data_IF_575270458953
#
_entry.id   IF_575270458953
#
_cell.length_a   1.000
_cell.length_b   1.000
_cell.length_c   1.000
_cell.angle_alpha   90.00
_cell.angle_beta   90.00
_cell.angle_gamma   90.00
#
_symmetry.space_group_name_H-M   'P 1'
#
loop_
_entity.id
_entity.type
_entity.pdbx_description
1 polymer ?
#
# COMPACT_ATOMS: atom_id res chain seq x y z
N UNK A 1 55.40 -35.79 27.61
CA UNK A 1 54.70 -36.50 26.49
C UNK A 1 52.99 -37.12 26.78
N UNK A 2 52.43 -36.49 26.16
CA UNK A 2 50.99 -37.25 26.10
C UNK A 2 50.27 -36.15 25.01
N UNK A 3 50.46 -36.29 24.27
CA UNK A 3 49.89 -35.02 23.03
C UNK A 3 48.87 -37.16 22.26
N UNK A 4 47.80 -36.33 23.20
CA UNK A 4 46.51 -36.97 22.80
C UNK A 4 45.76 -36.23 21.41
N UNK A 5 46.01 -36.81 20.55
CA UNK A 5 45.45 -35.55 19.62
C UNK A 5 43.71 -35.95 19.41
N UNK A 6 42.88 -35.00 19.50
CA UNK A 6 41.82 -34.87 19.60
C UNK A 6 41.08 -34.92 17.98
N UNK A 7 40.50 -35.70 17.66
CA UNK A 7 40.14 -35.40 16.40
C UNK A 7 38.63 -35.27 16.76
N UNK A 8 38.57 -33.61 15.99
CA UNK A 8 36.91 -32.87 16.06
C UNK A 8 36.14 -33.79 15.21
N UNK A 9 35.26 -34.45 15.04
CA UNK A 9 33.92 -34.56 14.87
C UNK A 9 33.07 -33.39 14.46
N UNK A 10 33.33 -33.83 13.37
CA UNK A 10 31.85 -32.20 12.80
C UNK A 10 30.96 -32.96 13.53
N UNK A 11 30.31 -31.85 13.83
CA UNK A 11 28.75 -32.07 14.28
C UNK A 11 28.33 -30.24 14.32
N UNK A 12 27.85 -30.23 13.90
CA UNK A 12 27.76 -28.56 13.12
C UNK A 12 27.94 -27.45 12.98
N UNK A 13 28.25 -26.59 12.11
CA UNK A 13 29.44 -25.31 11.48
C UNK A 13 29.14 -24.43 12.60
N UNK A 14 30.53 -24.61 13.29
CA UNK A 14 30.94 -23.83 14.07
C UNK A 14 32.61 -23.98 13.93
N UNK A 15 33.59 -23.33 13.35
CA UNK A 15 34.64 -23.46 13.07
C UNK A 15 35.68 -23.08 14.61
N UNK A 16 35.72 -23.37 15.25
CA UNK A 16 36.67 -23.54 16.64
C UNK A 16 38.12 -23.47 16.23
N UNK A 17 38.51 -22.06 16.46
CA UNK A 17 40.11 -22.49 16.69
C UNK A 17 40.67 -22.09 17.72
N UNK A 18 41.42 -23.19 18.16
CA UNK A 18 41.98 -23.43 19.51
C UNK A 18 43.73 -22.82 19.75
N UNK A 19 43.56 -21.72 20.31
CA UNK A 19 45.23 -21.37 20.39
C UNK A 19 45.86 -21.54 21.43
N UNK A 20 46.89 -22.65 21.60
CA UNK A 20 47.26 -23.05 22.64
C UNK A 20 48.67 -21.84 23.40
N UNK A 21 48.15 -21.33 24.02
CA UNK A 21 49.40 -20.22 24.40
C UNK A 21 50.00 -20.65 26.22
N UNK A 22 50.85 -22.08 25.67
CA UNK A 22 51.67 -22.24 27.02
C UNK A 22 53.08 -21.20 27.34
N UNK A 23 51.86 -20.63 28.14
CA UNK A 23 53.57 -20.09 28.98
C UNK A 23 53.91 -21.39 29.74
N UNK A 24 55.07 -21.96 29.94
CA UNK A 24 55.82 -22.44 30.87
C UNK A 24 56.77 -22.00 31.31
N UNK A 25 56.61 -21.92 32.43
CA UNK A 25 58.17 -21.31 33.36
C UNK A 25 59.32 -22.44 33.21
N UNK A 26 60.53 -21.83 32.41
CA UNK A 26 61.91 -22.95 32.74
C UNK A 26 61.94 -22.99 34.32
N UNK A 27 62.12 -23.89 34.56
CA UNK A 27 62.78 -24.61 35.83
C UNK A 27 64.22 -24.87 35.51
N UNK A 28 65.12 -23.99 35.80
CA UNK A 28 66.66 -24.06 35.73
C UNK A 28 67.30 -24.47 37.09
N UNK A 29 67.43 -25.63 37.27
CA UNK A 29 68.62 -26.59 38.15
C UNK A 29 68.14 -25.54 39.70
N UNK A 30 68.13 -26.93 40.23
CA UNK A 30 68.44 -27.29 41.37
C UNK A 30 68.87 -28.86 41.75
N UNK A 31 70.29 -28.81 42.25
CA UNK A 31 71.16 -30.12 42.45
C UNK A 31 70.43 -30.89 43.60
N UNK A 32 70.54 -32.07 43.35
CA UNK A 32 70.48 -33.19 44.32
C UNK A 32 70.97 -32.80 45.46
N UNK A 33 69.81 -32.76 46.88
CA UNK A 33 70.44 -33.21 48.01
C UNK A 33 68.92 -33.37 48.37
N UNK A 34 69.53 -34.78 49.30
CA UNK A 34 69.13 -35.71 49.77
C UNK A 34 68.03 -34.90 51.45
N UNK A 35 66.44 -35.03 51.15
CA UNK A 35 65.67 -34.90 52.38
C UNK A 35 64.60 -35.27 51.80
N UNK A 36 63.65 -36.23 51.77
CA UNK A 36 61.75 -36.08 51.39
C UNK A 36 61.23 -35.90 53.02
N UNK A 37 61.07 -34.65 53.14
CA UNK A 37 59.77 -34.39 54.00
C UNK A 37 58.68 -34.36 52.45
N UNK A 38 57.27 -34.30 52.61
CA UNK A 38 56.11 -34.10 52.19
C UNK A 38 55.81 -32.79 52.10
N UNK A 39 56.60 -32.51 50.95
CA UNK A 39 56.51 -30.72 50.81
C UNK A 39 54.85 -30.65 50.34
N UNK A 40 53.80 -30.26 51.11
CA UNK A 40 52.65 -30.21 51.30
C UNK A 40 51.95 -30.22 49.32
N UNK A 41 50.78 -30.81 49.12
CA UNK A 41 49.95 -30.72 47.93
C UNK A 41 50.21 -29.22 47.43
N UNK A 42 51.12 -29.77 45.84
CA UNK A 42 51.56 -28.87 45.16
C UNK A 42 49.87 -28.49 44.70
N UNK A 43 49.34 -27.75 44.56
CA UNK A 43 48.44 -27.09 44.37
C UNK A 43 48.85 -26.47 42.78
N UNK A 44 48.34 -27.89 41.69
CA UNK A 44 48.43 -27.47 40.61
C UNK A 44 47.76 -25.91 40.38
N UNK A 45 47.90 -25.04 40.05
CA UNK A 45 47.04 -23.98 39.63
C UNK A 45 46.00 -24.61 38.46
N UNK A 46 44.49 -24.41 38.66
CA UNK A 46 44.00 -24.83 37.95
C UNK A 46 43.85 -24.34 36.46
N UNK A 47 43.97 -25.18 35.20
CA UNK A 47 44.08 -25.42 33.88
C UNK A 47 43.23 -24.07 33.24
N UNK A 48 42.67 -24.02 32.99
CA UNK A 48 41.47 -23.20 32.56
C UNK A 48 41.74 -22.77 31.09
N UNK A 49 40.94 -23.27 29.89
CA UNK A 49 40.48 -22.81 28.82
C UNK A 49 39.58 -22.21 28.35
N UNK A 50 39.90 -20.81 28.11
CA UNK A 50 39.04 -19.87 27.54
C UNK A 50 38.36 -20.01 25.95
N UNK A 51 36.85 -20.29 25.91
CA UNK A 51 36.53 -20.28 24.34
C UNK A 51 36.17 -18.54 23.88
N UNK A 52 36.34 -18.65 22.60
CA UNK A 52 36.53 -17.51 22.03
C UNK A 52 35.08 -17.60 20.94
N UNK A 53 34.28 -17.19 20.70
CA UNK A 53 33.07 -17.21 19.90
C UNK A 53 33.28 -16.61 18.31
N UNK A 54 32.64 -16.98 16.79
CA UNK A 54 32.88 -16.31 16.22
C UNK A 54 32.52 -14.94 15.75
N UNK A 55 32.45 -14.35 14.96
CA UNK A 55 31.49 -13.35 14.76
C UNK A 55 29.89 -12.80 14.66
N UNK A 56 29.63 -12.23 14.99
CA UNK A 56 27.47 -12.31 15.27
C UNK A 56 27.64 -13.03 16.16
N UNK A 57 28.34 -13.86 17.21
CA UNK A 57 27.64 -14.92 18.19
C UNK A 57 28.37 -14.28 19.45
N UNK A 58 27.58 -14.43 21.12
CA UNK A 58 27.77 -14.50 21.91
C UNK A 58 27.44 -15.34 22.46
N UNK A 59 28.40 -15.73 24.09
CA UNK A 59 27.73 -16.79 25.13
C UNK A 59 26.11 -16.92 25.77
N UNK A 60 25.67 -17.86 25.47
CA UNK A 60 24.36 -17.60 26.10
C UNK A 60 24.48 -17.51 27.68
N UNK A 61 23.07 -16.92 28.02
CA UNK A 61 23.16 -16.27 29.41
C UNK A 61 23.09 -17.34 30.16
N UNK A 62 23.76 -16.99 31.83
CA UNK A 62 24.09 -18.14 32.56
C UNK A 62 24.67 -19.52 32.20
N UNK A 63 25.76 -19.26 31.23
CA UNK A 63 26.81 -20.36 30.44
C UNK A 63 27.94 -19.58 30.70
N UNK A 64 29.07 -20.02 30.97
CA UNK A 64 30.84 -19.94 31.20
C UNK A 64 31.67 -20.37 30.31
N UNK A 65 32.59 -19.49 30.05
CA UNK A 65 32.86 -19.44 28.88
C UNK A 65 34.44 -20.41 29.29
N UNK A 66 34.62 -21.00 29.98
CA UNK A 66 35.75 -21.27 30.61
C UNK A 66 35.36 -22.91 31.04
N UNK A 67 36.41 -24.33 29.96
CA UNK A 67 36.54 -25.06 30.62
C UNK A 67 37.50 -25.48 31.51
N UNK A 68 37.68 -26.29 32.41
CA UNK A 68 38.73 -26.43 33.67
C UNK A 68 38.93 -27.68 33.92
N UNK A 69 40.25 -28.03 33.94
CA UNK A 69 41.02 -29.08 34.14
C UNK A 69 40.80 -29.21 36.13
N UNK A 70 39.98 -30.37 36.27
CA UNK A 70 39.95 -31.13 37.42
C UNK A 70 41.25 -31.75 38.11
N UNK A 71 41.40 -31.83 39.68
CA UNK A 71 42.39 -32.49 40.19
C UNK A 71 42.21 -33.68 39.48
N UNK A 72 41.00 -34.37 39.30
CA UNK A 72 41.11 -35.89 39.05
C UNK A 72 41.51 -35.99 37.15
N UNK A 73 41.86 -35.27 36.87
CA UNK A 73 42.17 -35.23 35.53
C UNK A 73 41.45 -35.29 34.32
N UNK A 74 39.88 -34.85 35.26
CA UNK A 74 38.88 -34.58 34.08
C UNK A 74 38.19 -33.50 33.65
N UNK A 75 37.72 -32.88 32.85
CA UNK A 75 37.37 -31.24 32.19
C UNK A 75 35.84 -31.14 32.37
N UNK A 76 35.77 -30.13 33.11
CA UNK A 76 34.76 -29.14 33.12
C UNK A 76 33.38 -30.26 31.80
N UNK A 77 32.39 -30.57 31.59
CA UNK A 77 31.49 -30.67 30.93
C UNK A 77 31.20 -29.47 29.74
N UNK A 78 31.49 -29.58 28.47
CA UNK A 78 31.57 -28.51 27.71
C UNK A 78 29.44 -28.06 27.26
N UNK A 79 29.33 -27.42 28.23
CA UNK A 79 27.70 -26.75 28.00
C UNK A 79 27.74 -25.30 27.62
N UNK A 80 28.44 -24.83 27.10
CA UNK A 80 28.62 -24.03 26.39
C UNK A 80 27.89 -23.74 24.88
N UNK A 81 26.59 -22.92 25.16
CA UNK A 81 25.63 -22.49 24.09
C UNK A 81 26.23 -21.60 23.47
N UNK A 82 26.44 -20.90 22.08
CA UNK A 82 26.47 -19.97 21.46
C UNK A 82 25.00 -19.38 20.68
N UNK A 83 25.12 -18.03 21.49
CA UNK A 83 23.63 -17.70 20.45
C UNK A 83 24.24 -16.83 19.50
N UNK A 84 23.41 -16.54 18.91
CA UNK A 84 22.88 -15.36 17.45
C UNK A 84 23.04 -14.09 18.02
N UNK A 85 23.57 -13.06 17.86
CA UNK A 85 23.31 -11.90 18.22
C UNK A 85 22.25 -11.15 17.38
N UNK A 86 21.65 -10.56 18.33
CA UNK A 86 20.43 -10.17 17.50
C UNK A 86 20.83 -8.36 17.07
N UNK A 87 20.42 -8.19 16.11
CA UNK A 87 20.88 -6.80 15.28
C UNK A 87 19.58 -5.76 15.99
N UNK A 88 18.71 -6.52 16.26
CA UNK A 88 17.26 -5.85 17.27
C UNK A 88 16.31 -5.12 15.81
N UNK A 89 15.13 -4.45 16.10
CA UNK A 89 14.04 -4.03 15.06
C UNK A 89 15.15 -3.80 13.65
N UNK A 90 14.79 -3.96 12.52
CA UNK A 90 15.19 -2.71 11.42
C UNK A 90 14.43 -2.02 11.44
N UNK A 91 15.59 -0.63 10.81
CA UNK A 91 15.00 0.45 10.82
C UNK A 91 13.97 1.05 9.99
N UNK A 92 13.03 1.61 10.65
CA UNK A 92 12.03 2.21 9.80
C UNK A 92 11.54 2.38 8.50
N UNK A 93 10.75 2.29 7.92
CA UNK A 93 11.01 2.49 6.21
C UNK A 93 9.41 4.11 6.31
N UNK A 94 9.80 5.03 6.06
CA UNK A 94 8.86 6.41 5.58
C UNK A 94 8.13 6.31 4.29
N UNK A 95 6.62 6.14 4.25
CA UNK A 95 5.96 5.61 2.93
C UNK A 95 6.53 4.07 2.79
N UNK A 96 7.07 3.30 3.67
CA UNK A 96 6.91 1.78 2.98
C UNK A 96 6.57 0.98 4.14
N UNK A 97 7.06 -0.24 4.05
CA UNK A 97 7.16 -1.25 5.18
C UNK A 97 8.14 -2.45 5.03
N UNK A 98 8.36 -3.51 5.46
CA UNK A 98 9.15 -4.47 5.58
C UNK A 98 9.27 -5.58 6.26
N UNK A 99 9.58 -7.02 5.54
CA UNK A 99 9.57 -8.40 5.60
C UNK A 99 10.86 -8.76 6.34
N UNK A 100 10.93 -9.73 7.71
CA UNK A 100 12.12 -9.93 7.89
C UNK A 100 12.44 -11.53 7.85
N UNK A 101 13.34 -11.95 7.41
CA UNK A 101 13.38 -13.50 7.85
C UNK A 101 13.83 -13.92 9.60
N UNK A 102 14.65 -13.00 9.88
CA UNK A 102 14.97 -13.02 11.05
C UNK A 102 15.40 -11.58 11.92
N UNK A 103 15.81 -11.65 13.04
CA UNK A 103 16.64 -10.40 13.78
C UNK A 103 17.77 -10.74 14.00
N UNK A 104 17.82 -12.07 14.22
CA UNK A 104 19.94 -12.33 14.66
C UNK A 104 20.32 -12.73 13.24
N UNK A 105 21.80 -12.76 13.78
CA UNK A 105 22.92 -12.67 12.86
C UNK A 105 22.43 -13.74 11.86
N UNK A 106 23.00 -13.27 10.71
CA UNK A 106 22.52 -13.78 8.96
C UNK A 106 20.94 -13.89 8.76
N UNK A 107 20.21 -13.44 9.40
CA UNK A 107 18.75 -12.18 9.54
C UNK A 107 18.65 -11.25 8.17
N UNK A 108 17.82 -11.78 6.98
CA UNK A 108 17.67 -10.57 6.49
C UNK A 108 15.93 -9.65 6.14
N UNK A 109 16.14 -8.60 6.25
CA UNK A 109 15.50 -7.66 5.75
C UNK A 109 15.11 -7.32 4.52
N UNK A 110 13.75 -7.48 3.94
CA UNK A 110 13.58 -6.79 2.37
C UNK A 110 12.50 -5.55 2.59
N UNK A 111 13.07 -4.91 1.97
CA UNK A 111 12.20 -3.55 2.09
C UNK A 111 11.53 -2.82 0.92
N UNK A 112 9.88 -2.48 0.98
CA UNK A 112 8.87 -2.65 0.23
C UNK A 112 8.06 -1.05 0.17
N UNK A 113 7.84 -0.07 -1.10
CA UNK A 113 7.53 1.06 -0.66
C UNK A 113 5.97 0.60 -1.09
N UNK A 114 5.07 1.68 -0.36
CA UNK A 114 3.62 2.22 -0.49
C UNK A 114 3.28 2.50 -1.86
N UNK A 115 1.75 2.13 -2.31
CA UNK A 115 1.41 2.75 -3.88
C UNK A 115 2.00 3.84 -3.67
N UNK A 116 2.33 4.59 -5.19
CA UNK A 116 2.35 6.04 -4.92
C UNK A 116 4.15 6.25 -4.75
N UNK A 117 5.01 5.23 -4.46
CA UNK A 117 6.59 5.77 -4.20
C UNK A 117 7.59 4.41 -4.60
N UNK A 118 8.67 4.91 -5.10
CA UNK A 118 9.35 3.89 -5.75
C UNK A 118 10.66 3.65 -5.01
N UNK A 119 11.18 2.57 -4.79
CA UNK A 119 12.52 2.18 -3.78
C UNK A 119 13.87 2.81 -4.29
N UNK A 120 14.24 3.52 -3.84
CA UNK A 120 15.51 4.33 -4.28
C UNK A 120 16.47 3.92 -3.46
N UNK A 121 18.08 2.84 -3.95
CA UNK A 121 18.85 2.18 -3.10
C UNK A 121 18.51 0.64 -3.09
N UNK A 122 19.30 -0.22 -2.43
CA UNK A 122 18.93 -1.54 -1.93
C UNK A 122 17.74 -2.10 -0.94
N UNK A 123 17.12 -2.84 -2.02
CA UNK A 123 16.10 -3.40 -1.10
C UNK A 123 16.03 -4.30 -0.06
N UNK A 124 17.28 -4.58 0.23
CA UNK A 124 17.91 -5.48 1.25
C UNK A 124 19.08 -5.18 2.33
N UNK A 125 18.38 -5.65 3.54
CA UNK A 125 20.00 -5.57 4.12
C UNK A 125 19.64 -6.78 5.26
N UNK A 126 21.74 -7.09 5.78
CA UNK A 126 21.84 -8.11 6.44
C UNK A 126 21.65 -8.24 7.84
N UNK A 127 21.61 -8.18 8.83
CA UNK A 127 22.06 -8.46 10.24
C UNK A 127 23.41 -9.61 10.25
N UNK A 128 24.51 -8.32 10.59
CA UNK A 128 26.05 -8.69 10.34
C UNK A 128 26.60 -8.10 12.07
N UNK A 129 27.19 -8.63 12.46
CA UNK A 129 28.02 -8.52 14.05
C UNK A 129 27.79 -7.56 14.55
N UNK A 130 27.88 -6.07 13.43
CA UNK A 130 27.74 -4.88 14.60
C UNK A 130 26.46 -3.95 13.85
N UNK A 131 25.59 -5.08 13.60
CA UNK A 131 24.08 -4.46 13.17
C UNK A 131 23.38 -4.63 12.07
N UNK A 132 22.61 -4.26 11.36
CA UNK A 132 21.55 -4.09 10.28
C UNK A 132 23.11 -3.45 9.17
N UNK A 133 23.29 -4.06 8.29
CA UNK A 133 24.48 -3.50 7.08
C UNK A 133 23.41 -2.76 5.92
N UNK A 134 24.52 -1.71 5.62
CA UNK A 134 23.65 -0.90 4.40
C UNK A 134 23.48 0.19 4.69
N UNK A 135 22.54 0.62 4.10
CA UNK A 135 21.73 2.20 4.44
C UNK A 135 20.09 1.52 4.42
N UNK A 136 19.36 2.51 5.09
CA UNK A 136 17.82 2.37 4.67
C UNK A 136 17.33 2.77 3.13
N UNK A 137 17.25 2.19 2.44
CA UNK A 137 16.56 2.45 1.12
C UNK A 137 15.36 3.52 1.85
N UNK A 138 15.07 4.62 0.47
CA UNK A 138 14.36 5.58 0.52
C UNK A 138 13.16 5.08 -0.54
N UNK A 139 11.78 5.61 -0.25
CA UNK A 139 10.67 5.84 -0.54
C UNK A 139 10.75 6.99 -1.28
N UNK A 140 11.04 7.28 -2.77
CA UNK A 140 10.56 8.76 -3.42
C UNK A 140 9.41 8.38 -3.55
N UNK A 141 8.98 9.69 -3.85
CA UNK A 141 7.01 9.69 -4.18
C UNK A 141 7.32 10.11 -5.51
N UNK A 142 6.28 8.97 -6.47
CA UNK A 142 6.11 9.41 -7.70
C UNK A 142 5.85 10.92 -8.15
N UNK A 143 6.40 11.26 -9.25
CA UNK A 143 6.44 12.48 -9.52
C UNK A 143 5.24 13.00 -10.84
N UNK A 144 4.33 14.29 -11.10
CA UNK A 144 3.49 14.68 -12.11
C UNK A 144 4.46 15.50 -12.76
N UNK A 145 4.13 15.40 -14.26
CA UNK A 145 4.48 16.54 -14.98
C UNK A 145 4.15 18.02 -14.62
N UNK A 146 4.73 19.32 -14.91
CA UNK A 146 4.91 20.25 -14.86
C UNK A 146 3.31 20.75 -15.57
N UNK A 147 2.18 21.69 -14.73
CA UNK A 147 1.19 22.00 -15.53
C UNK A 147 1.75 23.27 -16.46
N UNK A 148 1.38 23.19 -17.79
CA UNK A 148 1.20 24.54 -18.57
C UNK A 148 0.09 25.49 -17.77
N UNK A 149 0.38 26.91 -18.11
CA UNK A 149 -0.19 27.85 -17.94
C UNK A 149 -1.70 27.82 -18.79
N UNK A 150 -2.81 27.80 -17.89
CA UNK A 150 -3.98 28.02 -18.20
C UNK A 150 -4.29 29.20 -19.19
N UNK A 151 -5.21 29.64 -20.05
CA UNK A 151 -5.42 30.73 -20.69
C UNK A 151 -6.80 31.34 -19.61
N UNK A 152 -6.57 32.76 -19.55
CA UNK A 152 -7.67 33.39 -18.97
C UNK A 152 -8.07 32.68 -17.59
N UNK A 153 -7.23 32.30 -16.90
CA UNK A 153 -6.76 31.65 -15.74
C UNK A 153 -5.71 32.14 -15.00
N UNK A 154 -5.34 31.26 -14.26
CA UNK A 154 -4.27 31.21 -13.05
C UNK A 154 -4.29 29.61 -12.65
N UNK A 155 -2.52 29.06 -12.55
CA UNK A 155 -2.02 28.10 -12.70
C UNK A 155 -1.41 27.90 -11.10
N UNK A 156 -2.23 27.08 -10.81
CA UNK A 156 -1.12 27.26 -9.20
C UNK A 156 -0.28 26.48 -9.18
N UNK A 157 1.11 27.01 -8.35
CA UNK A 157 2.44 26.42 -8.68
C UNK A 157 2.23 25.46 -7.81
N UNK A 158 3.58 24.82 -7.77
CA UNK A 158 3.86 23.19 -7.29
C UNK A 158 3.65 23.65 -5.43
N UNK A 159 3.98 23.09 -4.15
CA UNK A 159 3.44 22.82 -3.09
C UNK A 159 4.79 22.75 -2.72
N UNK A 160 5.78 22.59 -3.22
CA UNK A 160 7.80 22.47 -2.72
C UNK A 160 8.06 22.79 -4.36
N UNK A 161 9.38 22.10 -4.84
CA UNK A 161 10.11 22.14 -6.37
C UNK A 161 9.36 21.36 -7.30
N UNK A 162 8.38 19.91 -6.82
CA UNK A 162 7.82 19.68 -7.86
C UNK A 162 6.37 18.75 -7.50
N UNK A 163 5.55 18.49 -8.16
CA UNK A 163 4.21 18.17 -8.00
C UNK A 163 4.60 16.45 -7.65
N UNK A 164 4.47 16.53 -6.35
CA UNK A 164 4.54 14.32 -5.91
C UNK A 164 3.44 14.32 -5.80
N UNK A 165 3.26 12.70 -5.62
CA UNK A 165 1.69 11.59 -5.33
C UNK A 165 1.36 12.71 -4.16
N UNK A 166 -0.24 12.58 -4.69
CA UNK A 166 -1.29 12.82 -3.29
C UNK A 166 -1.63 14.48 -3.97
N UNK A 167 -0.33 15.38 -4.01
CA UNK A 167 -0.61 16.74 -4.26
C UNK A 167 -1.76 17.02 -5.31
N UNK A 168 -2.52 18.32 -5.03
CA UNK A 168 -3.51 18.78 -5.72
C UNK A 168 -3.25 19.74 -6.09
N UNK A 169 -3.71 20.00 -7.40
CA UNK A 169 -3.70 21.81 -8.29
C UNK A 169 -5.26 22.07 -8.34
N UNK A 170 -5.28 23.41 -8.03
CA UNK A 170 -6.78 23.63 -7.62
C UNK A 170 -6.53 24.95 -8.60
N UNK A 171 -7.27 24.89 -9.36
CA UNK A 171 -7.33 26.17 -10.62
C UNK A 171 -8.45 26.93 -10.81
N UNK A 172 -8.29 28.72 -10.91
CA UNK A 172 -9.22 29.62 -10.79
C UNK A 172 -9.32 30.09 -12.58
N UNK A 173 -10.46 31.20 -12.46
CA UNK A 173 -10.65 31.09 -14.02
C UNK A 173 -10.76 32.81 -13.14
N UNK A 174 -10.22 33.97 -14.43
CA UNK A 174 -10.20 35.25 -14.28
C UNK A 174 -11.49 35.38 -13.82
N UNK A 175 -11.63 37.00 -13.60
CA UNK A 175 -13.14 37.79 -13.26
C UNK A 175 -14.35 37.53 -14.54
N UNK A 176 -14.98 37.06 -14.67
CA UNK A 176 -16.27 37.06 -16.30
C UNK A 176 -15.62 35.86 -16.97
N UNK A 177 -14.80 34.83 -17.00
CA UNK A 177 -14.52 33.79 -17.05
C UNK A 177 -15.00 32.55 -16.38
N UNK A 178 -15.71 31.46 -16.62
CA UNK A 178 -16.22 30.34 -16.09
C UNK A 178 -15.24 29.26 -16.16
N UNK A 179 -14.95 28.17 -15.25
CA UNK A 179 -14.39 27.45 -15.43
C UNK A 179 -15.01 26.22 -16.02
N UNK A 180 -14.87 25.54 -17.34
CA UNK A 180 -15.03 23.61 -17.68
C UNK A 180 -14.36 22.77 -17.72
N UNK A 181 -14.92 22.09 -16.54
CA UNK A 181 -14.20 20.66 -16.73
C UNK A 181 -13.54 20.51 -14.89
N UNK A 182 -12.73 19.88 -14.70
CA UNK A 182 -12.30 19.38 -13.44
C UNK A 182 -12.16 20.96 -12.66
N UNK A 183 -12.07 21.55 -11.48
CA UNK A 183 -11.37 22.26 -10.90
C UNK A 183 -10.18 22.09 -10.04
N UNK A 184 -10.39 21.10 -9.67
CA UNK A 184 -9.08 20.33 -8.38
C UNK A 184 -8.47 18.59 -9.19
N UNK A 185 -7.21 18.81 -9.57
CA UNK A 185 -6.88 17.25 -10.49
C UNK A 185 -5.61 17.33 -9.69
N UNK A 186 -5.26 16.11 -8.99
CA UNK A 186 -4.35 15.17 -8.22
C UNK A 186 -3.35 14.34 -9.19
N UNK A 187 -2.12 14.43 -8.68
CA UNK A 187 -1.30 13.36 -9.05
C UNK A 187 -1.30 12.57 -8.49
N UNK A 188 -1.39 11.06 -9.20
CA UNK A 188 -1.81 10.16 -8.95
C UNK A 188 -0.41 8.70 -8.68
N UNK A 189 -0.43 7.92 -8.29
CA UNK A 189 0.59 6.91 -8.34
C UNK A 189 1.48 6.42 -9.19
N UNK A 190 1.07 6.67 -10.61
CA UNK A 190 1.71 6.21 -11.32
C UNK A 190 2.36 7.34 -12.13
N UNK A 191 2.10 8.70 -12.16
CA UNK A 191 3.43 9.75 -12.14
C UNK A 191 2.25 10.65 -12.94
N UNK A 192 0.93 10.65 -12.99
CA UNK A 192 -0.07 11.09 -14.12
C UNK A 192 -0.76 12.06 -13.47
N UNK A 193 -1.36 13.04 -14.00
CA UNK A 193 -2.85 13.93 -13.26
C UNK A 193 -3.69 12.87 -13.04
N UNK A 194 -5.02 13.11 -12.34
CA UNK A 194 -6.61 12.62 -12.50
C UNK A 194 -6.96 12.93 -13.56
N UNK A 195 -6.91 14.35 -14.07
CA UNK A 195 -7.90 14.71 -15.15
C UNK A 195 -6.76 15.91 -15.61
N UNK A 196 -7.76 16.45 -17.05
CA UNK A 196 -6.62 17.35 -17.66
C UNK A 196 -6.84 18.96 -17.03
N UNK A 197 -5.76 19.55 -17.01
CA UNK A 197 -6.15 21.09 -16.80
C UNK A 197 -7.56 21.78 -17.69
N UNK A 198 -8.34 22.03 -16.53
CA UNK A 198 -9.31 22.64 -17.26
C UNK A 198 -9.41 24.32 -18.09
N UNK A 199 -10.07 24.69 -18.44
CA UNK A 199 -10.65 25.34 -19.41
C UNK A 199 -10.98 26.62 -19.34
N UNK A 200 -10.95 27.54 -19.10
CA UNK A 200 -11.65 28.86 -18.90
C UNK A 200 -12.20 30.05 -20.05
N UNK A 201 -13.48 29.85 -19.89
CA UNK A 201 -14.22 30.54 -21.12
C UNK A 201 -15.50 31.04 -20.94
N UNK A 202 -15.83 32.23 -21.77
CA UNK A 202 -17.13 32.98 -21.30
C UNK A 202 -18.07 32.43 -21.96
N UNK A 203 -19.01 32.01 -20.52
CA UNK A 203 -20.30 31.16 -21.29
C UNK A 203 -21.11 31.83 -20.39
N UNK A 204 -22.45 32.36 -21.48
CA UNK A 204 -23.45 33.22 -21.03
C UNK A 204 -24.76 32.51 -21.94
N UNK A 205 -25.56 31.32 -21.69
CA UNK A 205 -26.49 30.99 -21.90
C UNK A 205 -27.99 32.22 -22.17
N UNK A 206 -28.72 32.36 -23.06
CA UNK A 206 -29.77 33.13 -23.15
C UNK A 206 -30.77 31.93 -22.89
N UNK A 207 -31.91 32.57 -21.80
CA UNK A 207 -33.41 31.51 -22.14
C UNK A 207 -34.14 31.28 -23.67
N UNK A 208 -34.38 29.93 -23.38
CA UNK A 208 -35.00 29.59 -24.70
C UNK A 208 -36.13 30.78 -24.31
N UNK A 209 -36.73 30.98 -25.88
CA UNK A 209 -38.42 31.93 -25.90
C UNK A 209 -38.88 31.20 -27.23
N UNK A 210 -40.44 30.11 -26.67
CA UNK A 210 -41.22 30.49 -25.57
C UNK A 210 -40.36 29.90 -24.50
N UNK A 211 -40.55 30.31 -23.20
CA UNK A 211 -39.77 29.34 -22.39
C UNK A 211 -40.74 27.83 -22.46
N UNK A 212 -41.89 27.69 -22.32
CA UNK A 212 -42.53 26.47 -22.72
C UNK A 212 -43.66 26.56 -22.80
N UNK A 213 -44.86 26.02 -23.86
CA UNK A 213 -46.07 26.02 -23.76
C UNK A 213 -46.91 24.88 -22.49
N UNK A 214 -47.98 25.40 -22.35
CA UNK A 214 -48.91 24.93 -21.33
C UNK A 214 -47.99 23.97 -19.94
N UNK A 215 -47.09 24.91 -19.40
CA UNK A 215 -46.29 24.96 -18.49
C UNK A 215 -45.49 26.09 -17.98
N UNK A 216 -45.11 26.91 -16.94
CA UNK A 216 -44.29 27.56 -15.95
C UNK A 216 -42.91 27.14 -15.92
N UNK A 217 -41.72 28.23 -15.75
CA UNK A 217 -40.95 28.21 -15.27
C UNK A 217 -40.29 28.04 -13.69
N UNK A 218 -40.44 27.47 -12.76
CA UNK A 218 -40.65 27.07 -11.07
C UNK A 218 -39.23 26.95 -10.62
N UNK A 219 -38.12 27.42 -10.86
CA UNK A 219 -36.79 27.48 -10.28
C UNK A 219 -35.75 28.25 -11.73
N UNK A 220 -34.93 29.23 -11.42
CA UNK A 220 -33.55 30.05 -12.26
C UNK A 220 -34.75 30.82 -13.38
N UNK A 221 -34.78 31.97 -12.37
CA UNK A 221 -36.11 33.23 -13.42
C UNK A 221 -34.39 34.01 -13.71
N UNK A 222 -33.77 33.78 -15.08
CA UNK A 222 -32.99 34.47 -15.32
C UNK A 222 -33.18 34.72 -17.12
N UNK A 223 -32.49 36.19 -17.29
CA UNK A 223 -32.35 36.21 -18.61
C UNK A 223 -31.09 35.46 -19.44
N UNK A 224 -29.78 35.25 -18.69
CA UNK A 224 -28.97 34.93 -18.85
C UNK A 224 -28.60 33.78 -17.82
N UNK A 225 -27.81 32.83 -18.05
CA UNK A 225 -27.18 31.87 -17.46
C UNK A 225 -25.98 31.40 -17.67
N UNK A 226 -25.12 31.24 -16.11
CA UNK A 226 -23.55 30.75 -16.39
C UNK A 226 -23.60 29.17 -16.36
N UNK A 227 -22.42 28.59 -16.94
CA UNK A 227 -22.02 27.37 -16.68
C UNK A 227 -22.95 26.30 -15.70
N UNK A 228 -23.23 25.39 -16.05
CA UNK A 228 -24.36 24.54 -15.16
C UNK A 228 -24.90 25.38 -14.04
N UNK A 229 -25.55 26.21 -14.76
CA UNK A 229 -26.81 27.10 -14.29
C UNK A 229 -27.94 26.32 -14.57
N UNK A 230 -29.03 26.19 -14.20
CA UNK A 230 -30.04 25.33 -14.58
C UNK A 230 -31.55 26.15 -14.40
N UNK A 231 -32.61 25.87 -14.91
CA UNK A 231 -33.96 26.23 -15.37
C UNK A 231 -34.56 24.93 -15.28
N UNK A 232 -35.60 25.10 -14.38
CA UNK A 232 -36.82 24.03 -14.14
C UNK A 232 -38.23 24.47 -14.67
N UNK A 233 -38.80 23.45 -14.98
CA UNK A 233 -39.97 23.42 -15.36
C UNK A 233 -40.72 22.47 -14.73
N UNK A 234 -42.10 22.88 -14.64
CA UNK A 234 -43.55 22.25 -14.74
C UNK A 234 -44.50 22.43 -15.32
N UNK A 235 -45.12 21.90 -16.04
CA UNK A 235 -46.43 21.50 -16.34
C UNK A 235 -48.26 22.09 -15.52
N UNK A 236 -48.79 22.94 -16.43
CA UNK A 236 -49.77 23.26 -15.87
C UNK A 236 -50.71 22.13 -15.48
N UNK A 237 -52.23 22.56 -14.76
CA UNK A 237 -52.94 21.42 -14.80
C UNK A 237 -53.41 20.81 -15.47
N UNK A 238 -53.69 19.01 -15.68
CA UNK A 238 -53.96 18.48 -17.06
C UNK A 238 -52.73 17.99 -18.23
N UNK A 239 -51.95 18.36 -18.01
CA UNK A 239 -50.75 18.25 -18.64
C UNK A 239 -49.49 17.76 -18.38
N UNK A 240 -49.02 16.62 -18.78
CA UNK A 240 -47.65 15.49 -18.71
C UNK A 240 -46.73 15.97 -19.08
N UNK A 241 -45.49 15.83 -18.66
CA UNK A 241 -44.22 16.67 -18.96
C UNK A 241 -43.67 15.23 -19.85
N UNK A 242 -43.18 16.07 -21.02
CA UNK A 242 -42.16 14.96 -21.68
C UNK A 242 -40.95 15.26 -22.05
N UNK A 243 -40.13 14.80 -21.51
CA UNK A 243 -38.37 15.24 -21.45
C UNK A 243 -37.80 15.50 -20.19
N UNK A 244 -37.04 16.30 -20.08
CA UNK A 244 -36.27 16.33 -18.87
C UNK A 244 -36.75 17.86 -17.97
N UNK A 245 -37.37 17.51 -16.86
CA UNK A 245 -38.02 19.09 -16.35
C UNK A 245 -36.74 19.88 -15.98
N UNK A 246 -35.32 19.77 -15.58
CA UNK A 246 -34.28 20.47 -15.58
C UNK A 246 -33.63 20.48 -17.19
N UNK A 247 -33.12 21.72 -17.47
CA UNK A 247 -32.04 21.80 -18.92
C UNK A 247 -31.31 23.10 -17.91
N UNK A 248 -29.66 22.33 -18.12
CA UNK A 248 -28.61 23.14 -18.33
C UNK A 248 -27.92 24.23 -18.85
N UNK A 249 -27.23 25.01 -18.37
CA UNK A 249 -26.15 25.91 -19.43
C UNK A 249 -25.10 25.23 -19.84
N UNK A 250 -24.88 24.48 -20.86
CA UNK A 250 -23.99 24.32 -21.42
C UNK A 250 -22.66 24.69 -21.88
N UNK A 251 -21.49 24.40 -21.83
CA UNK A 251 -20.39 25.16 -22.50
C UNK A 251 -20.39 25.76 -23.49
N UNK A 252 -21.32 25.64 -24.50
CA UNK A 252 -20.74 26.24 -26.01
C UNK A 252 -22.12 27.31 -26.02
N UNK A 253 -22.32 27.41 -24.50
CA UNK A 253 -23.47 29.00 -24.52
C UNK A 253 -24.89 28.52 -24.81
N UNK A 254 -25.38 27.30 -25.20
CA UNK A 254 -26.98 27.27 -25.32
C UNK A 254 -27.48 26.35 -24.36
N UNK A 255 -28.15 26.07 -24.14
CA UNK A 255 -29.67 25.04 -23.57
C UNK A 255 -30.12 23.87 -24.85
N UNK A 256 -29.91 22.81 -24.17
CA UNK A 256 -30.76 21.30 -24.62
C UNK A 256 -32.27 22.39 -24.80
N UNK A 257 -33.09 21.83 -26.06
CA UNK A 257 -34.48 21.73 -26.15
C UNK A 257 -35.66 21.67 -24.65
N UNK A 258 -36.04 22.68 -24.37
CA UNK A 258 -37.37 22.70 -23.55
C UNK A 258 -37.87 21.45 -23.30
N UNK A 259 -38.37 21.04 -22.38
CA UNK A 259 -39.48 19.96 -22.49
C UNK A 259 -41.11 20.32 -22.65
N UNK A 260 -41.50 19.27 -23.19
CA UNK A 260 -42.83 19.56 -24.23
C UNK A 260 -44.10 19.33 -22.75
N UNK A 261 -45.32 20.05 -22.82
CA UNK A 261 -46.01 19.69 -21.81
C UNK A 261 -47.43 19.02 -22.94
N UNK A 262 -47.74 18.14 -22.92
CA UNK A 262 -49.02 17.32 -23.77
C UNK A 262 -49.91 17.23 -22.73
N UNK A 263 -51.63 17.37 -23.42
CA UNK A 263 -52.76 16.84 -22.38
C UNK A 263 -52.57 15.78 -21.86
N UNK A 264 -52.76 15.28 -20.40
CA UNK A 264 -52.65 13.87 -19.99
C UNK A 264 -53.95 13.28 -20.46
N UNK A 265 -54.12 11.94 -20.96
CA UNK A 265 -54.91 11.55 -21.23
C UNK A 265 -55.76 11.02 -20.42
N UNK A 266 -57.27 12.05 -20.69
CA UNK A 266 -58.68 12.06 -19.80
C UNK A 266 -58.91 10.31 -19.44
N UNK A 267 -58.30 9.36 -18.12
CA UNK A 267 -58.90 8.07 -18.04
C UNK A 267 -60.44 8.41 -18.43
N UNK A 268 -61.11 8.53 -19.37
CA UNK A 268 -62.72 7.73 -19.60
C UNK A 268 -62.91 7.43 -18.31
N UNK A 269 -64.11 8.11 -17.64
CA UNK A 269 -64.82 7.16 -16.27
C UNK A 269 -64.97 5.96 -17.20
N UNK A 270 -64.95 4.82 -16.15
CA UNK A 270 -65.32 3.29 -16.89
C UNK A 270 -66.92 3.98 -17.16
N UNK A 271 -67.15 3.61 -18.33
CA UNK A 271 -68.82 3.90 -19.09
C UNK A 271 -69.70 2.13 -18.44
N UNK A 272 -70.08 2.97 -16.98
CA UNK A 272 -71.05 1.68 -16.10
C UNK A 272 -72.16 1.68 -17.41
N UNK A 273 -71.97 0.61 -18.26
CA UNK A 273 -72.99 -0.37 -19.32
C UNK A 273 -73.88 -0.42 -18.20
N UNK A 274 -75.54 -0.12 -18.04
CA UNK A 274 -76.24 -0.71 -16.91
C UNK A 274 -76.44 -2.14 -17.72
N UNK A 275 -76.49 -3.25 -17.14
CA UNK A 275 -76.65 -4.55 -17.02
C UNK A 275 -75.87 -5.52 -18.13
N UNK A 276 -74.66 -5.29 -18.33
CA UNK A 276 -73.31 -5.95 -18.58
C UNK A 276 -72.29 -6.82 -17.23
N UNK A 277 -72.39 -8.00 -17.31
CA UNK A 277 -71.80 -8.79 -16.74
C UNK A 277 -69.67 -8.57 -16.94
N UNK A 278 -69.10 -8.24 -15.66
CA UNK A 278 -67.75 -7.95 -15.66
C UNK A 278 -67.15 -9.26 -15.88
N UNK A 279 -66.66 -9.20 -16.89
CA UNK A 279 -65.18 -10.26 -17.34
C UNK A 279 -63.47 -9.59 -17.50
N UNK A 280 -63.20 -9.51 -16.73
CA UNK A 280 -61.59 -8.99 -16.65
C UNK A 280 -61.20 -9.29 -17.95
N UNK A 281 -60.86 -8.99 -18.88
CA UNK A 281 -59.98 -9.33 -20.19
C UNK A 281 -58.86 -8.41 -19.78
N UNK A 282 -57.77 -9.12 -18.89
CA UNK A 282 -56.21 -8.95 -18.82
C UNK A 282 -55.18 -8.77 -20.31
N UNK A 283 -55.27 -8.25 -20.77
CA UNK A 283 -54.40 -7.75 -22.55
C UNK A 283 -53.46 -7.33 -22.29
N UNK A 284 -52.29 -7.91 -21.53
CA UNK A 284 -50.76 -7.45 -21.81
C UNK A 284 -50.52 -7.78 -23.47
N UNK A 285 -50.19 -6.70 -24.02
CA UNK A 285 -48.87 -6.96 -25.28
C UNK A 285 -47.67 -7.90 -25.11
N UNK A 286 -47.64 -8.91 -24.87
CA UNK A 286 -46.44 -9.53 -25.15
C UNK A 286 -45.56 -9.02 -26.50
N UNK A 287 -44.33 -8.20 -26.43
CA UNK A 287 -43.79 -8.36 -27.70
C UNK A 287 -42.86 -9.30 -27.25
N UNK A 288 -42.92 -10.58 -28.30
CA UNK A 288 -42.15 -11.80 -28.30
C UNK A 288 -41.52 -11.95 -29.71
N UNK A 289 -40.32 -11.24 -29.90
CA UNK A 289 -39.47 -11.48 -31.15
C UNK A 289 -38.42 -13.34 -31.14
N UNK A 290 -38.79 -13.99 -31.71
CA UNK A 290 -38.33 -15.22 -31.96
C UNK A 290 -37.82 -15.14 -33.80
N UNK A 291 -36.77 -15.54 -34.25
CA UNK A 291 -35.47 -16.63 -34.14
C UNK A 291 -34.63 -16.31 -34.69
N UNK A 292 -33.12 -17.31 -34.14
CA UNK A 292 -32.78 -18.29 -34.66
C UNK A 292 -31.53 -18.72 -33.76
N UNK A 293 -31.75 -19.61 -33.39
CA UNK A 293 -31.62 -21.47 -33.94
C UNK A 293 -30.06 -21.58 -33.46
N UNK A 294 -29.19 -22.42 -32.30
CA UNK A 294 -29.29 -23.99 -32.55
C UNK A 294 -28.11 -24.57 -32.87
N UNK A 295 -26.81 -25.51 -32.73
CA UNK A 295 -27.43 -26.67 -31.67
C UNK A 295 -26.33 -26.78 -30.62
N UNK A 296 -27.25 -28.19 -29.53
CA UNK A 296 -27.34 -28.83 -28.47
C UNK A 296 -25.19 -29.89 -28.65
N UNK A 297 -25.39 -29.97 -27.56
CA UNK A 297 -24.31 -31.44 -26.96
C UNK A 297 -23.99 -30.66 -25.46
N UNK A 298 -23.79 -31.74 -24.40
CA UNK A 298 -24.06 -32.98 -23.92
C UNK A 298 -23.64 -32.74 -22.38
N UNK A 299 -24.37 -33.54 -21.51
CA UNK A 299 -24.37 -33.90 -20.52
C UNK A 299 -23.15 -34.38 -19.36
N UNK A 300 -22.80 -33.76 -17.89
CA UNK A 300 -22.22 -34.67 -17.56
C UNK A 300 -22.34 -33.68 -15.78
N UNK A 301 -23.26 -33.65 -14.61
CA UNK A 301 -22.79 -34.01 -13.25
C UNK A 301 -22.72 -35.39 -13.25
N UNK A 302 -21.66 -35.80 -11.96
CA UNK A 302 -22.25 -35.25 -10.94
C UNK A 302 -20.61 -35.39 -10.05
N UNK A 303 -20.56 -34.64 -8.65
CA UNK A 303 -21.26 -35.23 -7.58
C UNK A 303 -20.12 -34.70 -6.18
N UNK A 304 -20.88 -34.08 -5.11
CA UNK A 304 -20.92 -33.94 -4.03
C UNK A 304 -19.57 -34.52 -3.38
N UNK A 305 -18.42 -34.19 -2.59
CA UNK A 305 -17.71 -34.29 -1.36
C UNK A 305 -17.10 -32.65 -0.77
#
# INVERSE_FOLDING_TARGET
>A
ILTKNFQVYNLFHAVFQINFDLVLPTITDLQMSQQYRPIGLVKVNPIFIQLSFGEGFHLAEGKSPFIICHDDSSWTAIETVCEAKSCGAPPDLENGYYKTTSVVFGGIVTYYCNEGYSLVGEDTQTCVAGGWDGRTPVCDPATCDDLSPIENGQTPPPPQANWEYENAATFTCNPTYTLIGEKTIYCRANGTWSDIPPKCKVVQCVRPDPPIKNGRIIAGFGPTYEYRQTIIYKCDEGFEMVGKDTIECRENSTFPPAPLCIPEARSTPPVTVPGGSTRFASERPEFNSRQRAKPRASFLTPHRA
#
